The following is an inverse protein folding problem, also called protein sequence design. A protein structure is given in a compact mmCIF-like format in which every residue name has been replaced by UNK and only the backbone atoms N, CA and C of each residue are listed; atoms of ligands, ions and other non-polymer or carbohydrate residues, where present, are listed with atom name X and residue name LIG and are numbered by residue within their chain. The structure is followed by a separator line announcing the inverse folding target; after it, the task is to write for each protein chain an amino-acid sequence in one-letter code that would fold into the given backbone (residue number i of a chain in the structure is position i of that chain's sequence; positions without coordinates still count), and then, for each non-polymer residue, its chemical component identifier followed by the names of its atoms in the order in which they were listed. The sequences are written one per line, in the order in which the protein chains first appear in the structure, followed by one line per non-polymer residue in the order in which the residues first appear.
data_IF_145599265622
#
_entry.id   IF_145599265622
#
_cell.length_a   1.000
_cell.length_b   1.000
_cell.length_c   1.000
_cell.angle_alpha   90.00
_cell.angle_beta   90.00
_cell.angle_gamma   90.00
#
_symmetry.space_group_name_H-M   'P 1'
#
loop_
_entity.id
_entity.type
_entity.pdbx_description
1 polymer ?
#
# COMPACT_ATOMS: atom_id res chain seq x y z
N UNK A 1 -8.65 -14.48 15.38
CA UNK A 1 -7.56 -14.19 14.35
C UNK A 1 -7.42 -12.93 13.57
N UNK A 2 -6.25 -12.50 13.72
CA UNK A 2 -5.59 -10.73 13.19
C UNK A 2 -6.31 -10.75 11.63
N UNK A 3 -6.92 -10.44 11.13
CA UNK A 3 -7.14 -10.25 9.74
C UNK A 3 -6.25 -8.99 9.27
N UNK A 4 -5.03 -9.48 8.48
CA UNK A 4 -3.89 -8.71 8.09
C UNK A 4 -3.61 -9.03 6.29
N UNK A 5 -4.34 -7.47 5.85
CA UNK A 5 -4.19 -7.55 4.27
C UNK A 5 -2.99 -6.87 4.20
N UNK A 6 -2.44 -7.39 3.15
CA UNK A 6 -1.28 -7.06 2.53
C UNK A 6 -1.02 -6.87 1.29
N UNK A 7 -0.83 -5.99 0.40
CA UNK A 7 -0.87 -6.03 -1.43
C UNK A 7 0.43 -5.36 -1.56
N UNK A 8 0.76 -5.38 -2.81
CA UNK A 8 1.83 -5.24 -3.34
C UNK A 8 1.89 -4.89 -5.01
N UNK A 9 2.58 -3.28 -5.24
CA UNK A 9 2.19 -2.78 -6.79
C UNK A 9 3.66 -2.55 -6.91
N UNK A 10 3.82 -2.54 -8.41
CA UNK A 10 5.23 -2.16 -9.14
C UNK A 10 4.65 -1.37 -9.87
N UNK A 11 5.28 -0.22 -10.46
CA UNK A 11 5.12 0.54 -11.57
C UNK A 11 6.74 0.10 -12.08
N UNK A 12 6.56 -0.76 -13.48
CA UNK A 12 7.75 -1.57 -14.16
C UNK A 12 8.46 -0.21 -15.19
N UNK A 13 7.57 0.77 -15.38
CA UNK A 13 7.37 2.10 -16.29
C UNK A 13 8.83 2.88 -15.70
N UNK A 14 8.88 3.21 -14.38
CA UNK A 14 9.05 4.56 -13.60
C UNK A 14 10.55 3.60 -12.66
N UNK A 15 10.23 1.93 -12.80
CA UNK A 15 11.07 1.64 -11.64
C UNK A 15 10.44 1.77 -9.91
N UNK A 16 9.51 1.36 -9.61
CA UNK A 16 8.92 1.91 -8.44
C UNK A 16 8.63 0.84 -7.80
N UNK A 17 8.16 0.57 -6.50
CA UNK A 17 7.35 0.04 -5.54
C UNK A 17 6.73 0.67 -5.09
N UNK A 18 5.44 0.18 -4.57
CA UNK A 18 4.40 0.80 -3.72
C UNK A 18 3.14 -0.59 -3.36
N UNK A 19 3.93 -0.70 -1.44
CA UNK A 19 2.90 -1.59 -0.80
C UNK A 19 2.28 -1.20 0.42
N UNK A 20 1.34 -2.02 0.84
CA UNK A 20 0.62 -1.29 1.73
C UNK A 20 0.16 -2.90 2.50
N UNK A 21 0.32 -2.46 4.16
CA UNK A 21 0.15 -3.50 4.53
C UNK A 21 -0.86 -2.77 6.29
N UNK A 22 -2.53 -3.80 5.92
CA UNK A 22 -3.50 -3.40 7.49
C UNK A 22 -3.35 -4.37 7.67
N UNK A 23 -2.96 -4.02 9.69
CA UNK A 23 -2.91 -4.65 10.71
C UNK A 23 -4.16 -4.01 11.32
N UNK A 24 -5.47 -4.99 11.51
CA UNK A 24 -6.36 -4.60 12.22
C UNK A 24 -6.44 -3.05 12.38
N UNK A 25 -6.36 -1.70 12.71
CA UNK A 25 -6.79 -0.69 12.14
C UNK A 25 -5.36 0.26 11.98
N UNK A 26 -4.44 0.02 11.53
CA UNK A 26 -3.12 0.61 11.31
C UNK A 26 -2.54 -0.24 9.88
N UNK A 27 -2.37 1.02 9.64
CA UNK A 27 -2.03 0.75 7.94
C UNK A 27 -0.27 1.26 7.68
N UNK A 28 0.78 0.97 7.44
CA UNK A 28 1.89 -0.01 6.71
C UNK A 28 1.91 0.46 5.13
N UNK A 29 2.17 1.42 4.40
CA UNK A 29 2.77 2.12 3.42
C UNK A 29 4.03 2.04 3.58
N UNK A 30 4.34 1.20 2.30
CA UNK A 30 6.03 1.58 1.55
C UNK A 30 5.87 1.54 0.12
N UNK A 31 6.69 2.49 0.45
CA UNK A 31 6.58 3.34 -1.28
C UNK A 31 8.26 3.80 -1.91
N UNK A 32 8.85 3.61 -3.28
CA UNK A 32 10.16 3.88 -3.27
C UNK A 32 10.81 3.41 -4.90
N UNK A 33 11.62 3.69 -5.34
CA UNK A 33 12.42 3.09 -6.48
C UNK A 33 13.09 1.43 -5.99
N UNK A 34 12.54 0.90 -6.99
CA UNK A 34 13.18 -0.67 -6.99
C UNK A 34 14.82 -0.51 -6.97
N UNK A 35 15.79 -0.84 -5.97
CA UNK A 35 16.55 -1.24 -5.02
C UNK A 35 17.62 -0.16 -4.60
N UNK A 36 16.33 0.71 -3.78
CA UNK A 36 16.60 1.87 -2.68
C UNK A 36 15.76 1.41 -1.85
N UNK A 37 16.04 1.63 -0.32
CA UNK A 37 15.72 1.79 0.83
C UNK A 37 14.46 1.75 0.89
N UNK A 38 13.87 3.14 0.20
CA UNK A 38 12.33 3.18 -0.05
C UNK A 38 11.90 4.15 0.86
N UNK A 39 10.84 4.94 1.28
CA UNK A 39 10.26 5.02 2.31
C UNK A 39 9.00 4.32 2.89
N UNK A 40 9.05 4.13 4.31
CA UNK A 40 7.29 4.02 4.41
C UNK A 40 6.96 4.96 5.78
N UNK A 41 5.42 4.82 5.82
CA UNK A 41 4.46 5.63 6.69
C UNK A 41 3.87 4.80 7.23
N UNK A 42 3.64 4.65 8.36
CA UNK A 42 2.13 3.93 9.18
C UNK A 42 1.32 5.20 9.62
N UNK A 43 0.38 4.96 9.44
CA UNK A 43 -1.01 5.79 10.40
C UNK A 43 -2.17 4.56 10.72
N UNK A 44 -2.78 4.99 11.86
CA UNK A 44 -3.52 4.40 12.56
C UNK A 44 -4.83 4.94 12.28
N UNK A 45 -5.45 4.17 12.27
CA UNK A 45 -7.33 5.41 12.21
C UNK A 45 -8.08 4.12 13.17
N UNK A 46 -9.47 4.96 13.06
CA UNK A 46 -10.42 4.65 14.31
C UNK A 46 -10.97 3.08 14.35
N UNK A 47 -11.18 2.62 13.23
CA UNK A 47 -11.34 1.57 13.00
C UNK A 47 -10.99 0.82 11.47
N UNK A 48 -10.99 -0.72 11.38
CA UNK A 48 -10.63 -1.53 10.43
C UNK A 48 -11.04 -0.99 8.97
N UNK A 49 -12.47 -0.63 8.88
CA UNK A 49 -13.20 -0.74 8.10
C UNK A 49 -12.74 0.96 7.10
N UNK A 50 -12.16 1.76 7.81
CA UNK A 50 -11.64 3.23 7.37
C UNK A 50 -9.99 3.00 6.66
N UNK A 51 -9.27 1.74 7.86
CA UNK A 51 -7.95 1.72 6.94
C UNK A 51 -8.34 0.67 5.83
N UNK A 52 -8.84 0.17 5.74
CA UNK A 52 -9.17 -0.70 3.98
C UNK A 52 -10.23 0.49 3.33
N UNK A 53 -10.89 1.20 3.94
CA UNK A 53 -11.22 2.27 2.56
C UNK A 53 -10.15 3.15 1.77
N UNK A 54 -9.11 3.34 3.03
CA UNK A 54 -8.05 4.60 3.03
C UNK A 54 -6.91 3.63 1.78
N UNK A 55 -6.74 2.37 2.09
CA UNK A 55 -6.26 1.54 1.29
C UNK A 55 -6.96 1.29 -0.28
N UNK A 56 -8.17 1.27 -0.14
CA UNK A 56 -8.76 0.75 -1.75
C UNK A 56 -8.51 2.55 -2.18
N UNK A 57 -8.69 3.54 -1.55
CA UNK A 57 -8.53 5.10 -2.57
C UNK A 57 -7.07 4.84 -2.71
N UNK A 58 -6.22 4.62 -2.27
CA UNK A 58 -4.51 4.86 -2.67
C UNK A 58 -4.63 3.52 -3.66
N UNK A 59 -5.46 2.43 -3.34
CA UNK A 59 -4.31 1.54 -4.64
C UNK A 59 -5.23 2.36 -6.53
N UNK A 60 -6.56 2.51 -5.78
CA UNK A 60 -7.22 3.05 -7.18
C UNK A 60 -6.81 4.20 -7.98
N UNK A 61 -5.92 5.08 -7.15
CA UNK A 61 -5.06 6.45 -7.32
C UNK A 61 -3.74 5.73 -7.89
N UNK A 62 -3.15 4.71 -7.56
CA UNK A 62 -1.86 3.93 -7.70
C UNK A 62 -2.02 3.30 -9.03
N UNK A 63 -3.04 2.62 -9.21
CA UNK A 63 -3.65 2.07 -10.17
C UNK A 63 -3.71 2.87 -11.63
N UNK A 64 -4.16 4.16 -11.56
CA UNK A 64 -4.37 5.22 -12.72
C UNK A 64 -2.81 5.62 -13.02
N UNK A 65 -2.31 6.00 -12.10
CA UNK A 65 -0.75 6.13 -12.36
C UNK A 65 0.36 4.93 -12.79
N UNK A 66 -0.77 4.05 -13.01
CA UNK A 66 0.40 3.08 -14.12
C UNK A 66 1.05 1.67 -13.28
N UNK A 67 0.66 1.81 -11.83
CA UNK A 67 1.16 0.94 -10.95
C UNK A 67 0.11 -0.59 -11.18
N UNK A 68 1.06 -1.37 -11.52
CA UNK A 68 0.10 -3.14 -11.58
C UNK A 68 0.63 -3.85 -10.33
N UNK A 69 -0.99 -4.23 -9.79
CA UNK A 69 -0.95 -5.54 -8.59
C UNK A 69 0.41 -6.75 -8.92
N UNK A 70 1.71 -6.85 -7.92
CA UNK A 70 2.21 -7.60 -8.45
C UNK A 70 1.62 -9.04 -7.15
N UNK A 71 1.29 -10.35 -8.09
CA UNK A 71 0.77 -11.43 -7.52
C UNK A 71 1.74 -12.30 -6.95
#
# INVERSE_FOLDING_TARGET
MSETKTVRYINKTTNQFWSAQVHGKAVTIRFGRIGTRGHQASREFSNHQAAIDFLQKRLADKKADGFVPEE
#
